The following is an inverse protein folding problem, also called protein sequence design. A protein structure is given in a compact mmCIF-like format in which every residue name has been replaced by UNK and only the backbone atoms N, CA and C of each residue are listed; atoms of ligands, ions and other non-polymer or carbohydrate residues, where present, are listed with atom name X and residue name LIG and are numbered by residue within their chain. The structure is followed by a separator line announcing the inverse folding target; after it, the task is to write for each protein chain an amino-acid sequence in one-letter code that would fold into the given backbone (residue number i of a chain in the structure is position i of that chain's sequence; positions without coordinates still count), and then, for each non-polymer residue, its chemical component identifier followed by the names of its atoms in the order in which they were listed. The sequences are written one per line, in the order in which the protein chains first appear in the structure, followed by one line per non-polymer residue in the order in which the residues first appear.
data_IF_046213130285
#
_entry.id   IF_046213130285
#
_cell.length_a   1.000
_cell.length_b   1.000
_cell.length_c   1.000
_cell.angle_alpha   90.00
_cell.angle_beta   90.00
_cell.angle_gamma   90.00
#
_symmetry.space_group_name_H-M   'P 1'
#
loop_
_entity.id
_entity.type
_entity.pdbx_description
1 polymer ?
#
# COMPACT_ATOMS: atom_id res chain seq x y z
N UNK A 1 23.29 37.24 46.22
CA UNK A 1 23.51 35.51 45.90
C UNK A 1 24.43 36.14 44.25
N UNK A 2 25.19 36.27 44.04
CA UNK A 2 26.09 36.13 42.78
C UNK A 2 26.26 34.77 41.82
N UNK A 3 25.34 34.23 41.34
CA UNK A 3 26.20 32.97 40.17
C UNK A 3 26.29 33.34 38.57
N UNK A 4 27.81 33.75 38.79
CA UNK A 4 28.27 33.32 36.93
C UNK A 4 28.72 31.66 36.67
N UNK A 5 28.02 31.74 34.94
CA UNK A 5 28.36 30.89 34.43
C UNK A 5 29.17 31.41 33.01
N UNK A 6 29.99 30.76 32.94
CA UNK A 6 30.89 30.22 31.57
C UNK A 6 30.38 30.21 30.16
N UNK A 7 30.71 30.88 29.85
CA UNK A 7 30.91 31.21 28.22
C UNK A 7 32.00 29.75 27.43
N UNK A 8 31.43 28.60 26.55
CA UNK A 8 32.04 27.56 26.40
C UNK A 8 32.08 27.52 24.96
N UNK A 9 33.02 28.32 24.10
CA UNK A 9 33.50 28.52 22.80
C UNK A 9 33.91 27.45 22.13
N UNK A 10 34.09 26.49 21.29
CA UNK A 10 35.35 25.58 20.61
C UNK A 10 34.83 25.45 19.15
N UNK A 11 36.02 25.35 18.28
CA UNK A 11 36.06 25.70 17.04
C UNK A 11 35.40 24.64 16.21
N UNK A 12 34.82 25.06 15.15
CA UNK A 12 35.25 24.16 13.86
C UNK A 12 36.19 24.38 12.80
N UNK A 13 36.57 23.06 12.50
CA UNK A 13 37.40 22.82 11.46
C UNK A 13 37.15 22.92 10.08
N UNK A 14 37.80 24.02 9.37
CA UNK A 14 37.63 23.69 8.10
C UNK A 14 38.71 23.01 7.24
N UNK A 15 38.06 22.13 6.51
CA UNK A 15 38.83 21.28 5.58
C UNK A 15 38.99 21.57 3.92
N UNK A 16 40.22 22.46 4.04
CA UNK A 16 40.49 23.01 2.73
C UNK A 16 40.73 21.58 1.55
N UNK A 17 40.59 22.79 0.73
CA UNK A 17 40.48 21.88 -0.86
C UNK A 17 41.96 22.45 -1.48
N UNK A 18 42.63 21.27 -1.91
CA UNK A 18 44.51 21.36 -2.68
C UNK A 18 44.79 20.79 -3.66
N UNK A 19 44.82 21.37 -4.95
CA UNK A 19 45.80 21.01 -5.38
C UNK A 19 46.62 20.27 -6.22
N UNK A 20 46.52 19.97 -7.63
CA UNK A 20 46.92 18.72 -8.31
C UNK A 20 48.19 18.48 -8.67
N UNK A 21 48.98 18.05 -9.43
CA UNK A 21 50.00 17.54 -10.41
C UNK A 21 49.36 16.98 -11.63
N UNK A 22 49.80 17.09 -13.07
CA UNK A 22 49.39 16.41 -14.53
C UNK A 22 50.45 15.95 -14.56
N UNK A 23 50.64 14.88 -15.56
CA UNK A 23 51.89 14.27 -16.71
C UNK A 23 51.37 13.75 -17.66
N UNK A 24 50.95 14.14 -18.71
CA UNK A 24 50.90 13.62 -19.84
C UNK A 24 52.24 12.71 -20.69
N UNK A 25 51.59 11.12 -21.33
CA UNK A 25 51.50 11.07 -22.64
C UNK A 25 51.61 9.72 -23.08
N UNK A 26 50.47 9.44 -24.06
CA UNK A 26 50.64 8.48 -25.22
C UNK A 26 50.86 7.04 -25.19
N UNK A 27 49.89 6.12 -25.95
CA UNK A 27 49.65 4.88 -26.60
C UNK A 27 48.78 3.98 -26.39
N UNK A 28 48.08 3.95 -27.57
CA UNK A 28 47.30 3.35 -28.13
C UNK A 28 47.19 1.83 -28.44
N UNK A 29 46.42 0.86 -28.14
CA UNK A 29 46.37 -0.39 -28.34
C UNK A 29 44.88 -0.97 -27.79
N UNK A 30 44.00 -1.62 -28.48
CA UNK A 30 43.15 -2.29 -28.45
C UNK A 30 43.20 -3.42 -28.01
N UNK A 31 42.82 -4.04 -26.97
CA UNK A 31 42.67 -5.28 -26.69
C UNK A 31 41.37 -5.64 -25.78
N UNK A 32 40.49 -6.62 -26.27
CA UNK A 32 39.64 -7.42 -25.22
C UNK A 32 39.98 -8.11 -24.22
N UNK A 33 39.19 -8.39 -23.16
CA UNK A 33 40.10 -8.89 -22.37
C UNK A 33 38.73 -9.32 -21.40
N UNK A 34 37.90 -10.23 -21.28
CA UNK A 34 37.41 -10.79 -20.59
C UNK A 34 38.32 -11.25 -19.25
N UNK A 35 38.01 -10.85 -17.76
CA UNK A 35 38.70 -11.45 -16.68
C UNK A 35 38.71 -10.93 -15.54
N UNK A 36 37.80 -11.56 -14.73
CA UNK A 36 37.34 -11.11 -13.49
C UNK A 36 38.34 -10.47 -12.12
N UNK A 37 37.47 -9.78 -11.60
CA UNK A 37 38.23 -9.21 -10.23
C UNK A 37 37.21 -8.94 -9.19
N UNK A 38 36.56 -9.51 -8.42
CA UNK A 38 35.98 -9.61 -7.57
C UNK A 38 36.21 -8.57 -6.80
N UNK A 39 34.97 -7.65 -6.58
CA UNK A 39 35.21 -6.86 -5.27
C UNK A 39 33.72 -7.28 -4.38
N UNK A 40 33.40 -8.08 -3.91
CA UNK A 40 32.17 -8.12 -2.74
C UNK A 40 32.72 -7.48 -1.31
N UNK A 41 31.70 -6.55 -1.14
CA UNK A 41 31.47 -6.09 0.44
C UNK A 41 30.17 -5.68 0.04
N UNK A 42 29.44 -6.45 1.08
CA UNK A 42 28.08 -6.42 1.92
C UNK A 42 26.99 -6.33 1.58
N UNK A 43 26.57 -7.22 1.10
CA UNK A 43 25.46 -7.84 1.06
C UNK A 43 25.00 -9.10 1.13
N UNK A 44 24.34 -9.44 2.35
CA UNK A 44 23.78 -10.57 2.45
C UNK A 44 22.90 -11.87 0.98
N UNK A 45 23.73 -12.31 0.70
CA UNK A 45 23.25 -13.13 -0.70
C UNK A 45 22.19 -14.26 -0.19
N UNK A 46 21.18 -14.40 -1.20
CA UNK A 46 20.44 -15.80 -1.64
C UNK A 46 20.68 -15.54 -2.86
N UNK A 47 21.88 -16.17 -3.60
CA UNK A 47 22.14 -16.47 -5.07
C UNK A 47 21.00 -17.45 -5.69
N UNK A 48 20.75 -17.09 -6.52
CA UNK A 48 20.28 -18.22 -8.13
C UNK A 48 19.44 -19.26 -8.03
N UNK A 49 17.89 -19.12 -7.74
CA UNK A 49 16.93 -20.06 -8.24
C UNK A 49 15.71 -19.68 -8.78
N UNK A 50 16.00 -19.40 -10.39
CA UNK A 50 15.03 -19.50 -10.58
C UNK A 50 13.87 -19.94 -10.90
N UNK A 51 12.43 -19.50 -10.88
CA UNK A 51 11.76 -20.41 -10.79
C UNK A 51 10.87 -19.88 -9.40
N UNK A 52 9.63 -19.11 -9.34
CA UNK A 52 8.21 -18.91 -9.95
C UNK A 52 7.57 -17.22 -10.21
N UNK A 53 7.65 -17.14 -12.13
CA UNK A 53 6.59 -16.19 -12.15
C UNK A 53 5.09 -17.03 -12.28
N UNK A 54 4.20 -16.73 -11.56
CA UNK A 54 2.93 -17.17 -10.83
C UNK A 54 3.78 -19.11 -10.64
N UNK A 55 2.90 -19.07 -9.35
CA UNK A 55 2.05 -18.87 -8.15
C UNK A 55 2.60 -18.26 -7.21
N UNK A 56 1.94 -16.72 -6.29
CA UNK A 56 3.04 -16.40 -5.39
C UNK A 56 2.65 -17.30 -4.04
N UNK A 57 3.99 -17.99 -3.67
CA UNK A 57 4.55 -18.40 -2.51
C UNK A 57 4.23 -17.73 -1.51
N UNK A 58 4.02 -16.78 -1.77
CA UNK A 58 4.25 -15.13 -0.51
C UNK A 58 5.63 -15.14 -0.69
N UNK A 59 6.62 -15.34 -1.56
CA UNK A 59 7.79 -14.91 -0.94
C UNK A 59 7.55 -13.60 -2.45
N UNK A 60 7.93 -12.21 -1.53
CA UNK A 60 8.20 -11.05 -2.74
C UNK A 60 9.18 -11.75 -4.09
N UNK A 61 9.01 -11.10 -5.05
CA UNK A 61 10.23 -11.67 -6.61
C UNK A 61 10.71 -10.44 -7.13
N UNK A 62 11.90 -10.62 -7.06
CA UNK A 62 13.17 -8.96 -7.42
C UNK A 62 13.33 -9.41 -9.05
N UNK A 63 12.66 -7.49 -9.13
CA UNK A 63 12.14 -7.14 -10.52
C UNK A 63 10.74 -7.37 -11.13
N UNK A 64 9.74 -7.86 -10.00
CA UNK A 64 8.54 -7.78 -10.25
C UNK A 64 7.70 -6.27 -10.28
N UNK A 65 6.66 -6.16 -9.54
CA UNK A 65 5.62 -5.04 -9.73
C UNK A 65 6.54 -4.13 -8.30
N UNK A 66 6.34 -3.21 -7.99
CA UNK A 66 7.33 -2.30 -7.07
C UNK A 66 6.60 -3.09 -5.87
N UNK A 67 5.41 -3.66 -5.48
CA UNK A 67 4.14 -3.51 -4.09
C UNK A 67 5.11 -4.98 -4.15
N UNK A 68 5.86 -5.74 -4.60
CA UNK A 68 6.32 -6.97 -5.20
C UNK A 68 7.40 -7.77 -5.25
N UNK A 69 8.34 -6.66 -5.58
CA UNK A 69 9.46 -6.99 -5.38
C UNK A 69 11.07 -7.50 -4.49
N UNK A 70 10.74 -7.17 -3.16
CA UNK A 70 11.40 -7.11 -2.19
C UNK A 70 12.14 -6.03 -1.97
N UNK A 71 11.95 -4.73 -2.44
CA UNK A 71 12.54 -3.47 -2.79
C UNK A 71 12.19 -1.99 -2.55
N UNK A 72 12.43 -1.13 -1.38
CA UNK A 72 11.73 0.29 -1.35
C UNK A 72 11.80 1.36 -2.11
N UNK A 73 11.07 1.01 -2.90
CA UNK A 73 11.12 1.83 -4.17
C UNK A 73 10.84 3.42 -4.16
N UNK A 74 10.08 3.44 -3.22
CA UNK A 74 9.99 5.03 -2.68
C UNK A 74 10.64 5.94 -1.66
N UNK A 75 11.72 4.69 -1.36
CA UNK A 75 12.45 5.36 -0.24
C UNK A 75 11.69 5.82 1.17
N UNK A 76 11.04 5.09 1.72
CA UNK A 76 10.25 5.63 3.13
C UNK A 76 10.31 4.87 4.07
N UNK A 77 11.66 4.01 3.73
CA UNK A 77 11.55 2.73 4.90
C UNK A 77 10.47 1.25 5.07
N UNK A 78 9.42 1.54 4.37
CA UNK A 78 8.24 0.33 4.15
C UNK A 78 8.14 -0.71 2.49
N UNK A 79 8.23 -1.63 2.99
CA UNK A 79 8.89 -2.32 1.62
C UNK A 79 7.42 -3.34 1.08
N UNK A 80 6.88 -2.89 0.05
CA UNK A 80 6.24 -4.14 -0.84
C UNK A 80 4.90 -3.81 0.00
N UNK A 81 4.06 -5.14 0.81
CA UNK A 81 2.59 -5.08 1.00
C UNK A 81 2.96 -4.49 2.62
N UNK A 82 3.78 -3.94 2.82
CA UNK A 82 3.75 -3.35 4.50
C UNK A 82 3.73 -1.96 4.08
N UNK A 83 4.25 -1.36 2.81
CA UNK A 83 3.84 0.15 2.46
C UNK A 83 2.19 0.32 2.55
N UNK A 84 2.70 1.89 2.59
CA UNK A 84 0.72 1.94 3.01
C UNK A 84 -0.18 2.19 1.14
N UNK A 85 0.93 2.41 0.45
CA UNK A 85 0.27 2.24 -1.19
C UNK A 85 0.22 1.68 -1.44
N UNK A 86 0.50 -0.06 -1.51
CA UNK A 86 0.71 -0.46 -1.75
C UNK A 86 -0.82 -1.33 -1.20
N UNK A 87 -1.52 -1.77 -2.13
CA UNK A 87 -3.15 -2.58 -2.66
C UNK A 87 -3.07 -3.89 -3.10
N UNK A 88 -2.42 -4.40 -4.11
CA UNK A 88 -1.97 -5.68 -4.28
C UNK A 88 -0.61 -5.92 -4.91
N UNK A 89 -0.37 -7.04 -4.69
CA UNK A 89 1.22 -7.36 -5.17
C UNK A 89 1.72 -7.10 -6.41
N UNK A 90 0.54 -6.68 -7.74
CA UNK A 90 0.50 -6.50 -8.83
C UNK A 90 0.66 -5.06 -9.26
N UNK A 91 0.62 -4.31 -8.08
CA UNK A 91 0.69 -2.93 -8.25
C UNK A 91 2.48 -2.25 -8.03
N UNK A 92 2.72 -1.47 -9.16
CA UNK A 92 3.74 -1.14 -9.44
C UNK A 92 4.12 0.36 -9.38
N UNK A 93 3.23 0.70 -8.53
CA UNK A 93 3.73 2.37 -7.81
C UNK A 93 3.60 1.95 -6.16
N UNK A 94 4.52 2.44 -5.58
CA UNK A 94 4.57 2.86 -4.11
C UNK A 94 4.67 3.48 -3.83
N UNK A 95 4.49 4.86 -4.50
CA UNK A 95 4.70 6.17 -4.15
C UNK A 95 3.26 7.28 -3.84
N UNK A 96 2.50 5.95 -4.14
CA UNK A 96 0.63 6.78 -4.33
C UNK A 96 0.09 5.28 -4.54
N UNK A 97 -1.60 5.95 -3.85
CA UNK A 97 -2.52 5.29 -3.82
C UNK A 97 -3.09 4.43 -5.29
N UNK A 98 -2.11 5.25 -6.13
CA UNK A 98 -2.37 4.46 -7.83
C UNK A 98 -2.01 3.13 -7.78
N UNK A 99 -2.71 2.07 -8.87
CA UNK A 99 -1.91 0.66 -8.78
C UNK A 99 -0.62 0.38 -9.55
N UNK A 100 -0.74 1.34 -10.59
CA UNK A 100 0.55 1.70 -11.76
C UNK A 100 -0.09 0.62 -12.91
N UNK A 101 -1.07 0.10 -12.41
CA UNK A 101 -2.06 -1.31 -13.51
C UNK A 101 -2.60 -0.19 -14.70
N UNK A 102 -2.51 -0.11 -15.58
CA UNK A 102 -2.71 0.30 -16.92
C UNK A 102 -4.60 -0.18 -16.98
N UNK A 103 -5.48 0.78 -16.81
CA UNK A 103 -6.69 0.46 -16.99
C UNK A 103 -7.49 0.03 -15.93
N UNK A 104 -6.92 -0.47 -14.36
CA UNK A 104 -7.39 -0.25 -13.27
C UNK A 104 -7.91 1.04 -12.46
N UNK A 105 -8.49 0.67 -11.98
CA UNK A 105 -9.37 1.79 -11.23
C UNK A 105 -9.57 2.97 -11.73
N UNK A 106 -9.81 3.35 -12.51
CA UNK A 106 -10.08 4.06 -13.52
C UNK A 106 -11.73 4.73 -14.06
N UNK A 107 -12.78 3.94 -13.55
CA UNK A 107 -14.14 4.32 -13.09
C UNK A 107 -14.38 5.18 -12.28
N UNK A 108 -14.26 6.60 -11.97
CA UNK A 108 -14.56 7.70 -11.24
C UNK A 108 -16.28 7.12 -10.48
N UNK A 109 -16.88 6.72 -11.40
CA UNK A 109 -18.27 6.34 -11.12
C UNK A 109 -19.00 5.50 -10.32
N UNK A 110 -18.29 4.50 -11.12
CA UNK A 110 -18.84 2.94 -10.06
C UNK A 110 -17.87 2.37 -9.78
N UNK A 111 -17.54 1.81 -8.54
CA UNK A 111 -16.61 1.17 -8.06
C UNK A 111 -16.67 -0.62 -8.34
N UNK A 112 -16.09 -1.60 -8.53
CA UNK A 112 -16.08 -3.38 -8.78
C UNK A 112 -15.25 -3.38 -7.75
N UNK A 113 -14.61 -4.81 -7.36
CA UNK A 113 -13.33 -5.38 -6.86
C UNK A 113 -12.22 -4.49 -7.08
N UNK A 114 -11.86 -3.15 -5.89
CA UNK A 114 -10.95 -2.57 -5.97
C UNK A 114 -9.32 -3.46 -6.12
N UNK A 115 -9.83 -4.46 -5.26
CA UNK A 115 -8.03 -5.10 -5.39
C UNK A 115 -7.75 -6.41 -5.94
N UNK A 116 -8.65 -6.51 -7.32
CA UNK A 116 -8.77 -7.34 -8.37
C UNK A 116 -7.92 -7.34 -9.58
N UNK A 117 -7.35 -6.03 -9.27
CA UNK A 117 -6.25 -6.27 -10.56
C UNK A 117 -6.83 -5.53 -12.03
N UNK A 118 -8.23 -5.27 -11.92
CA UNK A 118 -9.01 -5.05 -13.12
C UNK A 118 -10.25 -4.40 -13.29
N UNK A 119 -10.78 -3.33 -14.04
CA UNK A 119 -11.59 -2.67 -14.13
C UNK A 119 -13.21 -2.80 -14.42
N UNK A 120 -14.43 -2.84 -13.92
CA UNK A 120 -15.57 -3.33 -14.55
C UNK A 120 -16.14 -4.86 -14.14
N UNK A 121 -17.52 -4.51 -13.69
CA UNK A 121 -18.13 -5.85 -12.74
C UNK A 121 -18.34 -7.42 -13.06
N UNK A 122 -17.40 -7.45 -14.42
CA UNK A 122 -17.44 -8.54 -15.24
C UNK A 122 -17.42 -9.77 -14.39
N UNK A 123 -16.24 -10.19 -13.66
CA UNK A 123 -16.27 -11.24 -13.20
C UNK A 123 -16.27 -11.33 -12.10
N UNK A 124 -16.36 -10.90 -11.17
CA UNK A 124 -16.51 -10.05 -9.38
C UNK A 124 -18.12 -10.00 -9.56
N UNK A 125 -18.62 -9.73 -10.10
CA UNK A 125 -19.92 -8.55 -10.14
C UNK A 125 -20.28 -7.65 -9.29
N UNK A 126 -19.25 -7.22 -8.80
CA UNK A 126 -19.25 -5.75 -8.26
C UNK A 126 -19.60 -4.90 -8.60
N UNK A 127 -20.34 -3.91 -8.38
CA UNK A 127 -20.21 -2.57 -9.16
C UNK A 127 -21.41 -1.66 -8.18
N UNK A 128 -21.13 -0.63 -7.34
CA UNK A 128 -21.66 0.21 -6.56
C UNK A 128 -21.16 1.66 -7.28
N UNK A 129 -22.11 2.16 -6.89
CA UNK A 129 -21.54 3.68 -7.46
C UNK A 129 -20.78 4.32 -6.27
N UNK A 130 -20.12 5.31 -6.80
CA UNK A 130 -18.71 5.70 -5.76
C UNK A 130 -19.47 6.48 -4.16
N UNK A 131 -20.61 7.24 -4.72
CA UNK A 131 -21.72 7.88 -3.76
C UNK A 131 -22.23 6.95 -2.62
N UNK A 132 -22.38 5.91 -3.14
CA UNK A 132 -22.80 5.27 -1.51
C UNK A 132 -21.32 5.08 -0.89
N UNK A 133 -20.04 5.13 -1.05
CA UNK A 133 -19.15 5.32 -0.47
C UNK A 133 -18.81 6.76 0.51
N UNK A 134 -19.16 7.26 -0.68
CA UNK A 134 -19.18 8.85 -0.24
C UNK A 134 -20.35 9.28 1.26
N UNK A 135 -21.16 8.15 1.71
CA UNK A 135 -22.31 8.41 2.75
C UNK A 135 -23.48 9.59 2.14
N UNK A 136 -23.34 9.48 0.40
CA UNK A 136 -23.97 10.81 0.00
C UNK A 136 -26.34 9.72 0.18
N UNK A 137 -26.98 10.37 1.23
CA UNK A 137 -27.72 10.04 1.43
C UNK A 137 -29.01 9.97 0.20
N UNK A 138 -29.00 11.49 -0.58
CA UNK A 138 -29.50 11.68 -2.06
C UNK A 138 -28.43 12.14 -3.53
N UNK A 139 -29.30 12.46 -4.30
CA UNK A 139 -28.48 12.64 -5.53
C UNK A 139 -27.96 13.76 -5.33
N UNK A 140 -28.67 14.73 -4.44
CA UNK A 140 -27.47 16.15 -4.74
C UNK A 140 -26.35 16.37 -4.00
N UNK A 141 -26.04 15.49 -2.84
CA UNK A 141 -24.92 14.84 -1.98
C UNK A 141 -23.73 14.70 -2.65
N UNK A 142 -24.15 13.30 -3.96
CA UNK A 142 -23.35 12.96 -4.84
C UNK A 142 -22.32 13.89 -5.24
N UNK A 143 -21.14 13.96 -5.18
CA UNK A 143 -20.31 14.90 -6.05
C UNK A 143 -19.94 14.41 -7.27
N UNK A 144 -19.60 12.97 -7.76
CA UNK A 144 -19.29 12.51 -9.25
C UNK A 144 -20.32 11.43 -9.30
N UNK A 145 -20.70 11.76 -10.67
CA UNK A 145 -21.89 11.48 -11.41
C UNK A 145 -23.05 11.18 -10.66
N UNK A 146 -23.73 12.25 -10.26
CA UNK A 146 -25.08 12.05 -10.01
C UNK A 146 -26.25 11.67 -10.57
N UNK A 147 -26.09 12.10 -12.08
CA UNK A 147 -26.96 11.89 -12.91
C UNK A 147 -27.12 10.47 -13.13
N UNK A 148 -26.39 9.58 -12.64
CA UNK A 148 -26.52 7.98 -12.55
C UNK A 148 -26.78 7.31 -11.45
N UNK A 149 -26.37 8.31 -10.56
CA UNK A 149 -26.97 7.97 -8.97
C UNK A 149 -28.36 7.39 -8.58
N UNK A 150 -28.55 6.67 -7.78
CA UNK A 150 -29.61 6.61 -7.19
C UNK A 150 -29.49 5.68 -5.76
N UNK A 151 -29.81 6.41 -4.73
CA UNK A 151 -29.49 5.96 -2.95
C UNK A 151 -30.27 4.56 -2.84
N UNK A 152 -31.16 4.37 -3.32
CA UNK A 152 -32.04 3.30 -3.52
C UNK A 152 -30.72 1.83 -3.63
N UNK A 153 -30.24 2.15 -4.51
CA UNK A 153 -29.53 1.05 -5.45
C UNK A 153 -28.11 0.56 -4.25
N UNK A 154 -28.09 1.77 -3.57
CA UNK A 154 -26.80 1.32 -2.56
C UNK A 154 -27.31 0.19 -1.44
N UNK A 155 -26.14 -0.57 -0.68
CA UNK A 155 -26.10 -1.09 0.21
C UNK A 155 -26.59 -0.48 1.57
N UNK A 156 -27.45 -0.87 2.62
CA UNK A 156 -27.26 -0.08 3.82
C UNK A 156 -26.43 0.25 4.23
N UNK A 157 -26.54 1.57 5.38
CA UNK A 157 -27.62 1.96 5.25
C UNK A 157 -28.10 2.82 4.75
N UNK A 158 -27.30 3.45 3.49
CA UNK A 158 -28.15 4.48 2.56
C UNK A 158 -29.01 4.02 1.77
N UNK A 159 -29.24 2.75 1.03
CA UNK A 159 -30.11 1.97 0.30
C UNK A 159 -30.59 0.70 1.19
N UNK A 160 -31.37 0.03 0.26
CA UNK A 160 -31.87 -1.22 0.39
C UNK A 160 -31.43 -2.28 -0.16
N UNK A 161 -30.72 -2.00 -1.26
CA UNK A 161 -30.37 -3.61 -2.12
C UNK A 161 -28.40 -3.72 -1.74
N UNK A 162 -28.90 -5.27 -1.14
CA UNK A 162 -27.63 -5.50 -0.74
C UNK A 162 -26.17 -6.09 -1.35
N UNK A 163 -25.18 -5.89 -1.25
CA UNK A 163 -24.88 -6.64 -2.54
C UNK A 163 -24.73 -8.06 -2.96
N UNK A 164 -24.01 -8.15 -4.22
CA UNK A 164 -24.37 -9.89 -4.41
C UNK A 164 -23.35 -10.62 -3.92
N UNK A 165 -23.66 -11.81 -3.39
CA UNK A 165 -23.63 -12.64 -2.64
C UNK A 165 -21.40 -13.07 -3.67
N UNK A 166 -21.73 -13.76 -4.67
CA UNK A 166 -21.02 -13.45 -5.65
C UNK A 166 -19.87 -12.06 -5.61
N UNK A 167 -19.82 -11.07 -5.66
CA UNK A 167 -19.48 -9.84 -5.10
C UNK A 167 -18.92 -9.89 -3.93
N UNK A 168 -19.46 -10.18 -2.97
CA UNK A 168 -18.75 -10.44 -1.02
C UNK A 168 -17.56 -11.96 -1.42
N UNK A 169 -18.22 -12.78 -1.87
CA UNK A 169 -17.28 -13.98 -2.24
C UNK A 169 -16.36 -14.18 -2.90
N UNK A 170 -16.21 -13.35 -4.18
CA UNK A 170 -15.26 -12.83 -4.98
C UNK A 170 -13.73 -11.90 -4.24
N UNK A 171 -14.55 -10.87 -3.61
CA UNK A 171 -14.06 -9.61 -3.33
C UNK A 171 -13.18 -9.92 -1.66
N UNK A 172 -14.07 -10.71 -1.22
CA UNK A 172 -13.41 -10.43 0.41
C UNK A 172 -12.05 -11.27 0.26
N UNK A 173 -11.86 -11.87 -0.19
CA UNK A 173 -10.81 -12.89 -0.18
C UNK A 173 -9.57 -12.07 -1.10
N UNK A 174 -9.56 -11.12 -1.17
CA UNK A 174 -8.70 -9.84 -1.79
C UNK A 174 -8.40 -8.97 -1.63
N UNK A 175 -9.23 -8.55 -0.73
CA UNK A 175 -9.75 -7.02 0.47
C UNK A 175 -8.36 -7.06 1.50
N UNK A 176 -7.58 -6.01 1.37
CA UNK A 176 -6.25 -5.78 2.24
C UNK A 176 -7.43 -5.84 3.60
N UNK A 177 -6.64 -6.01 4.73
CA UNK A 177 -7.00 -5.41 6.50
C UNK A 177 -7.34 -4.19 6.25
N UNK A 178 -8.32 -3.77 7.11
CA UNK A 178 -8.63 -2.54 7.36
C UNK A 178 -9.45 -1.43 5.96
N UNK A 179 -9.59 -2.63 4.95
CA UNK A 179 -9.48 -1.89 4.12
C UNK A 179 -11.42 -3.04 3.56
N UNK A 180 -12.51 -1.87 2.86
CA UNK A 180 -13.30 -2.41 1.98
C UNK A 180 -13.45 -3.07 0.69
N UNK A 181 -13.98 -3.79 -0.27
CA UNK A 181 -14.14 -4.32 -1.43
C UNK A 181 -13.77 -3.39 -2.55
N UNK A 182 -14.50 -1.96 -1.59
CA UNK A 182 -14.50 -0.97 -2.87
C UNK A 182 -13.76 0.01 -2.69
N UNK A 183 -12.10 0.14 -1.81
CA UNK A 183 -11.09 1.27 -1.97
C UNK A 183 -11.30 1.77 -0.77
N UNK A 184 -12.82 1.45 0.35
CA UNK A 184 -12.53 2.51 1.27
C UNK A 184 -11.89 1.38 2.14
N UNK A 185 -10.68 1.98 2.78
CA UNK A 185 -9.48 1.85 3.33
C UNK A 185 -9.19 2.51 4.81
N UNK A 186 -9.32 2.41 6.02
CA UNK A 186 -8.42 2.78 7.24
C UNK A 186 -7.46 2.74 7.20
N UNK A 187 -6.19 4.09 6.57
CA UNK A 187 -5.05 4.22 6.46
C UNK A 187 -4.57 4.70 8.11
N UNK A 188 -3.59 4.51 7.98
CA UNK A 188 -2.80 5.46 9.42
C UNK A 188 -1.72 5.89 8.85
N UNK A 189 -1.29 7.65 9.73
CA UNK A 189 -0.51 7.95 9.14
C UNK A 189 0.66 7.31 10.14
N UNK A 190 2.19 7.04 9.86
CA UNK A 190 2.78 5.96 10.43
C UNK A 190 3.68 7.05 11.64
N UNK A 191 3.87 8.77 11.22
CA UNK A 191 4.06 9.38 11.97
C UNK A 191 3.34 10.47 13.00
N UNK A 192 1.82 10.09 12.66
CA UNK A 192 1.17 10.78 13.96
C UNK A 192 0.65 9.59 14.37
N UNK A 193 0.36 8.45 13.92
CA UNK A 193 -0.83 7.75 13.96
C UNK A 193 -2.22 7.31 14.25
N UNK A 194 -2.31 8.68 13.61
CA UNK A 194 -3.73 8.96 13.31
C UNK A 194 -4.58 8.37 11.99
N UNK A 195 -5.57 7.51 12.25
CA UNK A 195 -6.04 6.67 11.01
C UNK A 195 -7.30 7.66 10.59
N UNK A 196 -7.74 7.72 9.37
CA UNK A 196 -8.27 8.11 8.32
C UNK A 196 -9.22 6.88 7.39
N UNK A 197 -10.25 7.27 7.24
CA UNK A 197 -11.15 6.29 6.16
C UNK A 197 -11.10 6.95 4.85
N UNK A 198 -10.13 6.22 4.21
CA UNK A 198 -10.12 7.47 2.78
C UNK A 198 -10.52 6.27 1.43
N UNK A 199 -10.81 7.08 0.08
CA UNK A 199 -11.14 6.65 -0.98
C UNK A 199 -10.37 6.16 -1.79
N UNK A 200 -9.42 4.99 -1.40
CA UNK A 200 -8.33 5.05 -2.61
C UNK A 200 -8.25 4.98 -3.25
N UNK A 201 -9.38 5.20 -4.72
CA UNK A 201 -9.57 4.99 -5.75
C UNK A 201 -8.65 6.23 -6.44
N UNK A 202 -7.96 6.36 -7.46
CA UNK A 202 -7.25 7.97 -7.77
C UNK A 202 -8.22 8.82 -8.42
N UNK A 203 -9.22 7.92 -9.07
CA UNK A 203 -10.25 8.95 -9.95
C UNK A 203 -10.81 9.80 -8.98
N UNK A 204 -11.18 9.23 -7.43
CA UNK A 204 -11.74 10.05 -6.75
C UNK A 204 -10.74 10.83 -6.22
N UNK A 205 -9.76 10.34 -5.58
CA UNK A 205 -8.92 10.85 -4.71
C UNK A 205 -7.13 11.35 -5.01
N UNK A 206 -7.10 12.32 -6.67
CA UNK A 206 -5.96 11.83 -7.29
C UNK A 206 -4.50 12.63 -6.76
N UNK A 207 -4.90 13.52 -5.55
CA UNK A 207 -3.83 14.32 -4.56
C UNK A 207 -3.45 13.68 -3.37
N UNK A 208 -4.33 11.97 -3.35
CA UNK A 208 -4.11 11.64 -1.67
C UNK A 208 -2.75 10.94 -1.69
N UNK A 209 -1.55 10.90 -0.86
CA UNK A 209 -0.52 10.21 -0.28
C UNK A 209 -0.28 10.33 1.40
N UNK A 210 0.70 9.73 1.92
CA UNK A 210 1.23 9.70 2.78
C UNK A 210 1.22 10.79 3.78
N UNK A 211 2.02 11.98 3.04
CA UNK A 211 1.93 13.16 3.85
C UNK A 211 0.42 14.28 3.54
N UNK A 212 -0.20 13.67 3.17
CA UNK A 212 -1.72 14.50 3.04
C UNK A 212 -2.97 13.69 3.64
N UNK A 213 -2.96 12.77 4.22
CA UNK A 213 -4.11 11.60 4.93
C UNK A 213 -5.13 12.19 5.28
N UNK A 214 -4.28 13.23 5.95
CA UNK A 214 -5.01 14.40 7.54
C UNK A 214 -6.18 15.16 6.41
N UNK A 215 -5.83 15.65 5.20
CA UNK A 215 -6.39 16.37 4.29
C UNK A 215 -7.41 15.84 3.60
N UNK A 216 -8.93 15.87 4.06
CA UNK A 216 -10.22 15.33 3.25
C UNK A 216 -10.04 16.25 2.15
N UNK A 217 -9.28 16.81 1.42
CA UNK A 217 -9.59 17.88 -0.11
C UNK A 217 -8.84 16.98 -0.92
N UNK A 218 -8.11 16.18 -0.40
CA UNK A 218 -6.90 15.71 -1.37
C UNK A 218 -7.29 14.28 -1.36
N UNK A 219 -7.46 13.51 0.18
CA UNK A 219 -7.93 12.39 0.79
C UNK A 219 -9.77 12.07 1.02
N UNK A 220 -9.84 11.80 0.02
CA UNK A 220 -11.47 11.89 -0.30
C UNK A 220 -11.95 10.87 1.09
N UNK A 221 -12.97 11.15 1.85
CA UNK A 221 -13.53 10.65 2.79
C UNK A 221 -14.75 9.11 2.74
N UNK A 222 -14.76 8.18 3.13
CA UNK A 222 -15.09 7.28 2.61
C UNK A 222 -16.32 6.62 3.61
N UNK A 223 -17.69 6.05 3.69
CA UNK A 223 -18.10 4.76 5.00
C UNK A 223 -17.56 3.73 4.40
N UNK A 224 -17.12 2.71 5.10
CA UNK A 224 -16.94 1.27 5.00
C UNK A 224 -18.07 0.58 4.93
N UNK A 225 -18.04 -0.74 3.54
CA UNK A 225 -19.29 -1.47 3.89
C UNK A 225 -18.84 -2.24 4.75
N UNK A 226 -19.67 -2.97 5.49
CA UNK A 226 -19.81 -3.72 6.82
C UNK A 226 -19.72 -5.00 5.85
N UNK A 227 -20.09 -5.40 4.78
CA UNK A 227 -20.52 -6.36 4.29
C UNK A 227 -19.42 -7.20 3.71
N UNK A 228 -18.68 -6.68 3.11
CA UNK A 228 -17.18 -7.15 2.85
C UNK A 228 -16.13 -6.60 2.70
N UNK A 229 -15.07 -7.18 3.63
CA UNK A 229 -14.19 -6.80 4.03
C UNK A 229 -13.93 -6.33 5.54
N UNK A 230 -13.09 -6.18 6.49
CA UNK A 230 -13.16 -6.03 8.12
C UNK A 230 -13.25 -4.13 7.97
N UNK A 231 -14.46 -4.36 8.78
CA UNK A 231 -14.90 -2.46 9.35
C UNK A 231 -13.78 -2.10 9.79
N UNK A 232 -12.97 -2.90 11.18
CA UNK A 232 -12.16 -2.31 12.72
C UNK A 232 -11.42 -2.69 12.57
N UNK A 233 -10.33 -1.81 12.49
CA UNK A 233 -8.72 -2.01 12.30
C UNK A 233 -8.18 -1.40 13.64
N UNK A 234 -6.86 -1.45 14.17
CA UNK A 234 -6.46 -1.43 15.17
C UNK A 234 -7.75 -1.99 16.78
N UNK A 235 -7.29 -1.63 17.76
CA UNK A 235 -8.05 -1.31 18.94
C UNK A 235 -8.35 -2.59 19.19
N UNK A 236 -9.67 -3.42 19.76
CA UNK A 236 -10.05 -4.91 20.12
C UNK A 236 -10.10 -5.63 19.04
N UNK A 237 -9.85 -5.74 17.88
CA UNK A 237 -9.80 -6.68 16.78
C UNK A 237 -8.14 -7.17 16.86
N UNK A 238 -7.32 -6.65 17.08
CA UNK A 238 -6.01 -6.77 16.99
C UNK A 238 -5.89 -6.95 15.54
N UNK A 239 -6.73 -6.29 14.48
CA UNK A 239 -6.14 -6.42 13.04
C UNK A 239 -5.14 -5.33 12.42
N UNK A 240 -3.84 -5.24 11.82
CA UNK A 240 -3.33 -4.42 11.42
C UNK A 240 -3.80 -3.17 10.55
N UNK A 241 -3.80 -2.49 10.34
CA UNK A 241 -3.66 -1.41 9.46
C UNK A 241 -2.68 -1.13 8.51
N UNK A 242 -2.88 -0.52 7.14
CA UNK A 242 -1.69 0.15 6.49
C UNK A 242 -1.44 1.04 7.20
N UNK A 243 0.05 1.29 7.01
CA UNK A 243 0.60 2.50 7.49
C UNK A 243 0.69 2.31 9.43
N UNK A 244 0.64 1.32 10.03
CA UNK A 244 0.17 0.60 11.54
C UNK A 244 1.39 0.00 12.00
N UNK A 245 1.99 0.20 12.50
CA UNK A 245 3.01 -0.25 13.23
C UNK A 245 2.39 -1.39 14.26
N UNK A 246 2.78 -2.83 14.15
CA UNK A 246 2.76 -3.42 14.73
C UNK A 246 2.42 -3.49 16.64
N UNK A 247 3.97 -2.74 17.27
CA UNK A 247 4.00 -2.37 18.04
C UNK A 247 3.17 -1.42 19.18
N UNK A 248 2.28 -0.61 18.21
CA UNK A 248 1.02 -0.15 18.26
C UNK A 248 -0.25 -0.67 18.57
N UNK A 249 -0.36 -1.69 18.26
CA UNK A 249 -1.25 -3.01 18.54
C UNK A 249 -1.68 -2.67 20.28
N UNK A 250 -2.95 -2.85 20.75
CA UNK A 250 -3.23 -3.35 22.11
C UNK A 250 -2.53 -4.06 22.47
N UNK A 251 -2.49 -3.74 23.79
CA UNK A 251 -1.17 -5.27 24.34
C UNK A 251 -1.78 -6.70 24.53
N UNK A 252 -3.37 -6.40 24.62
CA UNK A 252 -3.98 -7.58 24.59
C UNK A 252 -3.80 -8.57 23.19
N UNK A 253 -3.32 -7.80 22.11
CA UNK A 253 -3.12 -8.45 20.84
C UNK A 253 -1.27 -8.94 21.09
N UNK A 254 -0.78 -8.83 22.18
CA UNK A 254 0.76 -8.97 22.23
C UNK A 254 1.25 -8.33 20.93
N UNK A 255 1.13 -7.61 20.09
CA UNK A 255 1.71 -7.44 18.70
C UNK A 255 1.92 -8.52 17.79
N UNK A 256 1.19 -9.14 17.78
CA UNK A 256 0.73 -10.21 16.44
C UNK A 256 -1.03 -9.56 16.15
N UNK A 257 -1.17 -9.39 14.86
CA UNK A 257 -2.25 -9.37 13.81
C UNK A 257 -3.05 -10.27 14.30
N UNK A 258 -4.44 -10.17 13.75
CA UNK A 258 -5.52 -10.93 14.01
C UNK A 258 -6.23 -10.78 12.43
N UNK A 259 -5.67 -12.16 11.84
CA UNK A 259 -6.37 -11.26 9.90
C UNK A 259 -7.32 -12.08 10.05
N UNK A 260 -8.01 -11.12 8.99
CA UNK A 260 -9.68 -11.45 8.89
C UNK A 260 -9.76 -13.29 8.09
N UNK A 261 -11.17 -13.33 8.20
CA UNK A 261 -11.84 -14.43 7.21
C UNK A 261 -10.92 -15.65 7.76
N UNK A 262 -10.03 -15.65 8.82
CA UNK A 262 -8.79 -16.64 9.29
C UNK A 262 -7.69 -16.79 8.47
N UNK A 263 -7.37 -16.19 7.46
CA UNK A 263 -6.28 -16.11 7.16
C UNK A 263 -4.85 -15.96 7.99
N UNK A 264 -3.81 -16.35 6.91
CA UNK A 264 -2.85 -16.49 7.89
C UNK A 264 -1.82 -15.44 7.69
N UNK A 265 -1.70 -15.23 9.41
CA UNK A 265 -0.57 -13.77 9.77
C UNK A 265 0.60 -14.24 9.09
N UNK A 266 1.55 -13.00 8.41
CA UNK A 266 2.72 -13.21 8.32
C UNK A 266 3.61 -11.90 8.26
N UNK A 267 4.89 -12.05 8.88
CA UNK A 267 5.51 -11.06 8.80
C UNK A 267 6.27 -10.98 7.59
N UNK A 268 6.93 -9.49 7.28
CA UNK A 268 7.96 -8.97 6.19
C UNK A 268 9.14 -10.25 5.64
N UNK A 269 8.96 -10.51 4.19
CA UNK A 269 9.60 -11.63 3.33
C UNK A 269 9.15 -12.98 4.48
N UNK A 270 7.97 -13.18 4.66
CA UNK A 270 7.48 -14.39 4.96
C UNK A 270 6.76 -14.93 4.27
N UNK A 271 6.68 -16.54 3.82
CA UNK A 271 6.11 -16.78 2.74
C UNK A 271 4.65 -16.63 3.49
N UNK A 272 3.28 -16.67 2.22
CA UNK A 272 1.91 -17.10 2.61
C UNK A 272 1.66 -18.56 1.56
N UNK A 273 0.75 -18.60 1.80
CA UNK A 273 0.30 -20.09 0.92
C UNK A 273 0.05 -19.66 -0.83
N UNK A 274 -0.07 -20.74 -1.26
CA UNK A 274 -0.17 -20.42 -2.99
C UNK A 274 -1.15 -19.58 -3.73
N UNK A 275 -1.41 -18.62 -3.96
CA UNK A 275 -2.21 -17.45 -4.63
C UNK A 275 -2.61 -16.47 -3.70
N UNK A 276 -1.45 -16.08 -2.62
CA UNK A 276 -1.53 -15.27 -1.44
C UNK A 276 -0.61 -14.51 -1.45
N UNK A 277 -0.53 -13.23 -1.30
CA UNK A 277 0.65 -12.09 -0.56
C UNK A 277 0.53 -11.56 0.37
N UNK A 278 1.56 -11.26 1.41
CA UNK A 278 1.61 -10.80 2.83
C UNK A 278 1.31 -9.38 2.24
N UNK A 279 0.18 -8.71 2.76
CA UNK A 279 -0.14 -7.60 3.74
C UNK A 279 -0.50 -6.92 4.82
N UNK A 280 0.19 -5.95 5.03
CA UNK A 280 -0.30 -5.63 6.48
C UNK A 280 -0.23 -6.48 7.52
N UNK A 281 0.60 -7.11 7.39
CA UNK A 281 0.99 -8.98 8.07
C UNK A 281 -0.36 -10.03 7.97
N UNK A 282 -1.11 -10.14 7.19
CA UNK A 282 -2.08 -10.69 6.60
C UNK A 282 -1.81 -11.63 5.26
N UNK A 283 -1.86 -12.94 5.26
CA UNK A 283 -2.18 -13.20 3.33
C UNK A 283 -2.95 -12.78 3.13
N UNK A 284 -2.94 -11.88 2.27
CA UNK A 284 -4.68 -11.65 1.50
C UNK A 284 -4.04 -12.46 0.04
N UNK A 285 -5.74 -13.39 -0.35
CA UNK A 285 -5.61 -13.86 -1.71
C UNK A 285 -5.21 -12.87 -3.04
N UNK A 286 -5.05 -13.55 -4.09
CA UNK A 286 -4.55 -13.04 -5.49
C UNK A 286 -5.82 -13.56 -6.54
N UNK A 287 -6.70 -12.62 -7.49
CA UNK A 287 -7.27 -13.10 -8.53
C UNK A 287 -6.50 -13.41 -9.69
N UNK A 288 -6.69 -14.28 -10.43
CA UNK A 288 -5.81 -13.97 -11.44
C UNK A 288 -6.61 -14.64 -12.52
#
# INVERSE_FOLDING_TARGET
MIRTYLLGFVAVALIACGGGKGGTVDGGGSGDGDGGGSNTDGGAGLDGLLIDAPPFGGACTPGGPQCSDCVDNDGDNTIDGFDIHCTGPLDNDESSFETGIPGDNMDAVNQDCFFDGNSGAGDDKCNIHVCCLLGAATVAECPIGANQYKPQDCPPPIGTKPLAQTCIDNCSVVTPPGCDCFGCCTICDPTTNMCYDILANPSASPDCNETNLADPTKCTRCDQTEVCGPTECGGATCVLCPGQDPSTLPTECNGTTTCPNGAQSCAMGETCPVNSYCDSGCCVGTIF
#
